data_IF_944081087855
#
_entry.id   IF_944081087855
#
_cell.length_a   1.000
_cell.length_b   1.000
_cell.length_c   1.000
_cell.angle_alpha   90.00
_cell.angle_beta   90.00
_cell.angle_gamma   90.00
#
_symmetry.space_group_name_H-M   'P 1'
#
loop_
_entity.id
_entity.type
_entity.pdbx_description
1 polymer ?
#
# COMPACT_ATOMS: atom_id res chain seq x y z
N UNK A 1 -22.02 -5.34 15.61
CA UNK A 1 -21.17 -4.51 15.58
C UNK A 1 -20.68 -3.87 13.75
N UNK A 2 -20.33 -2.62 14.09
CA UNK A 2 -20.16 -2.05 12.93
C UNK A 2 -18.99 -2.76 11.70
N UNK A 3 -19.18 -3.24 10.65
CA UNK A 3 -17.98 -3.63 9.89
C UNK A 3 -16.73 -2.78 9.81
N UNK A 4 -15.44 -3.08 10.04
CA UNK A 4 -13.94 -2.30 10.20
C UNK A 4 -14.10 -1.95 8.30
N UNK A 5 -13.65 -1.01 8.10
CA UNK A 5 -13.38 -0.78 6.36
C UNK A 5 -11.66 -0.48 6.25
N UNK A 6 -11.26 -1.65 5.55
CA UNK A 6 -10.07 -1.07 5.03
C UNK A 6 -9.62 -0.27 3.64
N UNK A 7 -9.03 0.28 3.12
CA UNK A 7 -8.62 0.31 2.00
C UNK A 7 -7.18 0.31 1.59
N UNK A 8 -6.94 -0.70 0.64
CA UNK A 8 -5.88 -0.84 -0.08
C UNK A 8 -5.58 0.04 -1.37
N UNK A 9 -5.15 1.66 -1.06
CA UNK A 9 -5.36 2.57 -2.21
C UNK A 9 -3.70 2.40 -2.41
N UNK A 10 -3.76 2.08 -3.92
CA UNK A 10 -2.34 1.99 -4.58
C UNK A 10 -2.23 3.05 -6.29
N UNK A 11 -1.04 2.65 -6.43
CA UNK A 11 -0.36 3.11 -8.16
C UNK A 11 0.28 2.15 -8.23
N UNK A 12 -0.38 1.67 -9.68
CA UNK A 12 0.26 0.77 -10.32
C UNK A 12 0.57 1.37 -11.94
N UNK A 13 1.92 1.14 -12.40
CA UNK A 13 2.22 1.27 -14.12
C UNK A 13 2.26 -0.02 -14.51
N UNK A 14 2.66 -1.24 -13.99
CA UNK A 14 3.42 -2.10 -14.88
C UNK A 14 2.16 -3.36 -14.26
N UNK A 15 1.40 -3.46 -13.41
CA UNK A 15 0.85 -4.48 -12.75
C UNK A 15 1.65 -5.16 -11.24
N UNK A 16 2.43 -4.53 -11.33
CA UNK A 16 3.05 -5.55 -10.11
C UNK A 16 2.42 -5.06 -8.59
N UNK A 17 2.45 -3.79 -8.51
CA UNK A 17 1.96 -3.49 -7.21
C UNK A 17 0.33 -4.10 -7.21
N UNK A 18 -0.57 -3.73 -8.26
CA UNK A 18 -2.42 -4.35 -8.33
C UNK A 18 -1.64 -6.08 -8.04
N UNK A 19 -0.98 -6.83 -8.68
CA UNK A 19 -0.92 -8.03 -8.08
C UNK A 19 -0.84 -8.33 -6.07
N UNK A 20 -0.04 -7.63 -5.89
CA UNK A 20 0.72 -7.26 -4.48
C UNK A 20 -1.01 -7.04 -3.92
N UNK A 21 -1.58 -5.89 -4.17
CA UNK A 21 -2.46 -4.98 -3.49
C UNK A 21 -3.75 -6.00 -3.17
N UNK A 22 -4.06 -6.83 -4.42
CA UNK A 22 -5.43 -8.56 -4.63
C UNK A 22 -4.93 -9.18 -3.42
N UNK A 23 -3.73 -9.86 -3.18
CA UNK A 23 -3.35 -10.22 -2.18
C UNK A 23 -3.42 -9.59 -1.04
N UNK A 24 -3.32 -8.87 -0.68
CA UNK A 24 -2.96 -8.31 0.33
C UNK A 24 -4.74 -7.77 1.04
N UNK A 25 -5.67 -7.57 -0.06
CA UNK A 25 -7.07 -7.20 -0.12
C UNK A 25 -7.44 -8.94 0.61
N UNK A 26 -7.16 -10.08 0.24
CA UNK A 26 -7.71 -10.84 0.42
C UNK A 26 -7.06 -11.39 1.32
N UNK A 27 -5.76 -10.99 2.46
CA UNK A 27 -5.13 -10.96 3.53
C UNK A 27 -6.27 -10.71 4.15
N UNK A 28 -6.32 -9.21 4.36
CA UNK A 28 -7.28 -8.11 4.83
C UNK A 28 -8.86 -8.98 5.23
N UNK A 29 -9.36 -9.22 3.94
CA UNK A 29 -10.56 -9.75 3.74
C UNK A 29 -10.93 -11.11 4.48
N UNK A 30 -9.88 -11.77 5.53
CA UNK A 30 -9.79 -12.98 5.73
C UNK A 30 -9.89 -12.76 7.29
N UNK A 31 -10.10 -11.58 7.41
CA UNK A 31 -10.24 -11.12 9.40
C UNK A 31 -12.05 -11.00 8.88
N UNK A 32 -12.23 -11.96 9.85
CA UNK A 32 -13.68 -11.78 10.18
C UNK A 32 -14.47 -10.43 10.66
N UNK A 33 -15.51 -9.85 10.15
CA UNK A 33 -15.89 -8.07 10.51
C UNK A 33 -14.98 -7.32 9.60
N UNK A 34 -14.09 -7.39 8.87
CA UNK A 34 -13.41 -6.24 8.12
C UNK A 34 -14.05 -6.28 6.86
N UNK A 35 -14.32 -5.41 5.98
CA UNK A 35 -14.29 -5.29 4.52
C UNK A 35 -13.03 -4.22 4.15
N UNK A 36 -12.22 -5.02 3.36
CA UNK A 36 -10.98 -4.47 2.63
C UNK A 36 -11.71 -4.30 1.31
N UNK A 37 -11.32 -3.16 0.95
CA UNK A 37 -11.72 -2.60 -0.78
C UNK A 37 -10.07 -2.08 -1.74
N UNK A 38 -10.38 -2.62 -2.41
CA UNK A 38 -9.12 -2.31 -3.42
C UNK A 38 -9.58 -0.82 -4.54
N UNK A 39 -8.29 0.38 -4.26
CA UNK A 39 -8.66 1.70 -5.01
C UNK A 39 -7.35 2.39 -6.07
N UNK A 40 -7.56 2.65 -7.14
CA UNK A 40 -6.53 3.42 -7.80
C UNK A 40 -6.33 4.80 -6.98
N UNK A 41 -5.25 5.05 -7.31
CA UNK A 41 -4.50 6.68 -7.52
C UNK A 41 -4.95 6.77 -9.14
N UNK A 42 -4.95 8.00 -9.54
CA UNK A 42 -5.42 8.22 -10.64
C UNK A 42 -3.99 8.25 -11.27
N UNK A 43 -4.14 8.25 -12.68
CA UNK A 43 -2.99 8.54 -13.63
C UNK A 43 -2.79 9.81 -13.80
N UNK A 44 -1.70 10.48 -13.99
CA UNK A 44 -1.30 11.59 -14.57
C UNK A 44 -0.11 11.92 -15.98
N UNK A 45 -0.20 11.03 -16.11
CA UNK A 45 1.26 11.08 -16.90
C UNK A 45 0.53 11.15 -18.48
N UNK A 46 0.44 12.07 -19.86
CA UNK A 46 -0.74 11.79 -20.61
C UNK A 46 0.23 10.60 -20.93
N UNK A 47 -1.41 10.19 -22.23
CA UNK A 47 -1.35 8.76 -22.69
C UNK A 47 -0.33 8.52 -23.86
N UNK A 48 0.13 9.52 -24.75
CA UNK A 48 1.29 9.87 -25.29
C UNK A 48 2.94 9.19 -24.77
N UNK A 49 2.84 9.53 -23.12
CA UNK A 49 4.12 9.29 -22.42
C UNK A 49 3.84 7.81 -22.03
N UNK A 50 2.74 7.20 -21.76
CA UNK A 50 2.02 6.08 -21.38
C UNK A 50 2.30 4.95 -22.40
N UNK A 51 2.24 5.38 -23.41
CA UNK A 51 2.51 4.39 -24.77
C UNK A 51 3.74 4.41 -24.81
N UNK A 52 4.64 5.48 -25.30
CA UNK A 52 6.14 5.42 -25.34
C UNK A 52 6.60 4.73 -23.97
N UNK A 53 6.04 4.32 -22.76
CA UNK A 53 6.56 3.43 -21.65
C UNK A 53 6.53 2.26 -22.22
N UNK A 54 5.10 1.50 -23.14
CA UNK A 54 4.67 0.63 -23.31
C UNK A 54 3.74 0.16 -22.03
N UNK A 55 3.30 0.99 -21.39
CA UNK A 55 2.15 0.52 -20.02
C UNK A 55 1.26 0.07 -20.64
N UNK A 56 1.15 -1.12 -19.83
CA UNK A 56 0.16 -2.22 -20.26
C UNK A 56 -1.07 -1.78 -20.11
N UNK A 57 -2.34 -1.94 -20.78
CA UNK A 57 -3.78 -1.08 -20.19
C UNK A 57 -4.12 -1.63 -19.01
N UNK A 58 -4.78 -0.73 -17.87
CA UNK A 58 -4.81 -1.11 -16.66
C UNK A 58 -6.53 -1.89 -16.86
N UNK A 59 -6.90 -2.60 -15.69
CA UNK A 59 -8.04 -3.30 -15.54
C UNK A 59 -9.06 -2.32 -14.98
N UNK A 60 -10.33 -2.70 -15.89
CA UNK A 60 -11.56 -1.56 -15.46
C UNK A 60 -12.40 -2.15 -14.26
N UNK A 61 -11.29 -2.93 -13.27
CA UNK A 61 -12.51 -3.76 -12.22
C UNK A 61 -11.94 -2.63 -10.95
N UNK A 62 -11.23 -2.02 -10.65
CA UNK A 62 -10.24 -1.35 -9.41
C UNK A 62 -11.34 0.08 -9.72
N UNK A 63 -11.72 0.61 -8.85
CA UNK A 63 -12.37 2.32 -9.02
C UNK A 63 -11.16 3.28 -8.88
N UNK A 64 -11.09 4.38 -9.14
CA UNK A 64 -10.21 5.38 -8.55
C UNK A 64 -10.42 6.65 -7.68
N UNK A 65 -9.85 6.34 -6.61
CA UNK A 65 -10.11 7.05 -5.46
C UNK A 65 -9.99 8.90 -5.29
N UNK A 66 -10.86 9.31 -4.86
CA UNK A 66 -10.32 10.39 -4.31
C UNK A 66 -10.12 11.33 -3.31
N UNK A 67 -8.86 12.23 -2.84
CA UNK A 67 -8.65 12.04 -1.32
C UNK A 67 -9.79 12.02 -0.67
N UNK A 68 -10.39 13.15 -0.85
CA UNK A 68 -11.36 13.36 0.27
C UNK A 68 -12.05 11.91 0.43
N UNK A 69 -12.07 10.46 0.45
CA UNK A 69 -12.81 9.45 0.30
C UNK A 69 -11.63 8.53 1.44
N UNK A 70 -10.46 9.14 1.28
CA UNK A 70 -9.62 8.50 2.94
C UNK A 70 -10.51 8.46 3.98
N UNK A 71 -11.17 9.61 4.07
CA UNK A 71 -11.90 9.95 5.46
C UNK A 71 -13.20 8.79 5.82
N UNK A 72 -13.08 7.95 4.93
CA UNK A 72 -14.62 7.02 5.03
C UNK A 72 -13.68 5.26 5.68
N UNK A 73 -12.20 5.09 5.82
CA UNK A 73 -12.10 4.13 5.99
C UNK A 73 -11.04 4.11 7.02
N UNK A 74 -11.50 3.02 7.90
CA UNK A 74 -10.90 3.10 9.90
C UNK A 74 -9.26 2.78 9.35
N UNK A 75 -8.57 2.11 7.98
CA UNK A 75 -7.36 1.86 8.48
C UNK A 75 -7.04 1.89 6.72
N UNK A 76 -5.55 1.83 6.42
CA UNK A 76 -5.08 1.64 4.58
C UNK A 76 -3.76 0.73 4.53
N UNK A 77 -3.98 0.16 3.48
CA UNK A 77 -2.66 -0.43 3.30
C UNK A 77 -2.19 0.64 1.41
N UNK A 78 -1.28 1.75 1.87
CA UNK A 78 -0.57 2.32 0.93
C UNK A 78 0.32 1.75 -0.02
N UNK A 79 0.11 1.61 -1.41
CA UNK A 79 0.92 0.90 -2.48
C UNK A 79 1.65 1.78 -3.15
N UNK A 80 2.93 1.60 -3.72
CA UNK A 80 3.48 2.36 -4.64
C UNK A 80 4.66 1.67 -5.65
N UNK A 81 4.74 1.75 -6.82
CA UNK A 81 6.27 1.66 -7.37
C UNK A 81 6.83 2.31 -7.16
N UNK A 82 8.98 2.09 -6.57
CA UNK A 82 9.54 2.94 -6.50
C UNK A 82 10.24 3.54 -7.19
N UNK A 83 10.13 5.12 -7.37
CA UNK A 83 10.94 5.88 -8.42
C UNK A 83 12.16 6.24 -7.73
N UNK A 84 13.34 5.94 -7.50
CA UNK A 84 14.25 6.30 -7.13
C UNK A 84 14.52 6.39 -5.61
N UNK A 85 14.13 5.52 -5.62
CA UNK A 85 13.73 5.26 -3.68
C UNK A 85 12.96 6.16 -2.86
N UNK A 86 11.80 6.92 -3.61
CA UNK A 86 10.49 6.99 -3.60
C UNK A 86 9.07 6.81 -4.11
N UNK A 87 8.22 6.61 -3.68
CA UNK A 87 7.08 6.59 -4.03
C UNK A 87 6.64 7.42 -5.55
N UNK A 88 5.50 6.63 -6.40
CA UNK A 88 6.29 7.37 -7.68
C UNK A 88 5.29 8.52 -7.57
N UNK A 89 4.84 9.47 -8.57
CA UNK A 89 4.62 10.99 -8.48
C UNK A 89 3.29 10.80 -8.48
N UNK A 90 2.12 9.93 -9.34
CA UNK A 90 1.28 10.29 -8.90
C UNK A 90 0.71 9.85 -7.35
N UNK A 91 1.31 8.76 -6.29
CA UNK A 91 1.02 8.88 -5.17
C UNK A 91 1.37 9.63 -4.33
N UNK A 92 2.00 10.94 -4.63
CA UNK A 92 2.54 11.85 -4.33
C UNK A 92 1.43 13.27 -4.40
N UNK A 93 1.41 13.61 -5.63
CA UNK A 93 0.44 14.08 -6.18
C UNK A 93 -1.20 13.46 -5.30
N UNK A 94 -1.35 12.40 -5.44
CA UNK A 94 -2.73 12.36 -4.64
C UNK A 94 -2.26 12.89 -3.11
N UNK A 95 -1.15 12.52 -2.47
CA UNK A 95 -0.88 12.96 -0.98
C UNK A 95 -0.85 14.39 -1.03
N UNK A 96 -0.50 15.32 -1.79
CA UNK A 96 -0.25 16.65 -2.17
C UNK A 96 -1.41 17.37 -2.13
N UNK A 97 -2.58 16.73 -2.32
CA UNK A 97 -4.39 17.27 -2.94
C UNK A 97 -5.04 16.31 -1.22
N UNK A 98 -3.97 16.36 -0.15
CA UNK A 98 -5.09 15.65 1.27
C UNK A 98 -4.87 16.96 2.13
N UNK A 99 -4.12 18.20 1.78
CA UNK A 99 -4.00 19.45 2.37
C UNK A 99 -5.26 19.67 3.48
N UNK A 100 -6.40 19.43 3.18
CA UNK A 100 -7.44 19.73 3.98
C UNK A 100 -8.10 18.51 5.36
N UNK A 101 -7.38 17.13 4.54
CA UNK A 101 -7.34 16.27 5.83
C UNK A 101 -6.28 16.17 6.79
N UNK A 102 -5.20 17.08 6.17
CA UNK A 102 -4.41 16.82 6.98
C UNK A 102 -4.60 17.82 8.08
N UNK A 103 -5.03 19.35 7.44
CA UNK A 103 -5.17 20.62 8.32
C UNK A 103 -6.42 20.41 9.52
N UNK A 104 -7.35 19.46 9.06
CA UNK A 104 -8.07 18.94 10.39
C UNK A 104 -7.43 17.11 11.04
N UNK A 105 -6.28 17.23 10.79
CA UNK A 105 -5.58 15.80 11.47
C UNK A 105 -7.19 14.99 11.46
N UNK A 106 -8.06 14.68 10.48
CA UNK A 106 -9.14 13.79 9.99
C UNK A 106 -8.66 12.22 9.70
N UNK A 107 -7.26 12.06 9.41
CA UNK A 107 -6.66 10.35 9.16
C UNK A 107 -5.82 9.94 10.58
N UNK A 108 -5.82 10.92 11.57
CA UNK A 108 -5.33 10.98 13.02
C UNK A 108 -5.11 9.49 13.49
N UNK A 109 -4.86 8.73 14.19
CA UNK A 109 -5.12 7.11 14.65
C UNK A 109 -4.97 6.61 13.82
N UNK A 110 -5.44 6.63 12.53
CA UNK A 110 -5.96 5.54 11.82
C UNK A 110 -4.87 4.73 11.50
N UNK A 111 -5.07 3.00 11.42
CA UNK A 111 -3.29 2.35 10.94
C UNK A 111 -3.76 2.60 9.92
N UNK A 112 -1.69 2.21 9.60
CA UNK A 112 -1.65 2.33 7.69
C UNK A 112 -0.59 2.18 7.80
N UNK A 113 -0.17 0.55 6.80
CA UNK A 113 0.93 -0.16 5.94
C UNK A 113 1.28 0.67 4.92
N UNK A 114 2.41 -0.22 4.19
CA UNK A 114 2.81 0.82 3.05
C UNK A 114 3.80 -0.87 2.51
N UNK A 115 3.30 -1.06 0.76
CA UNK A 115 4.18 -2.18 0.01
C UNK A 115 4.36 -1.27 -0.98
N UNK A 116 5.26 -2.18 -2.05
CA UNK A 116 5.73 -1.43 -3.15
C UNK A 116 6.32 -2.64 -4.37
N UNK A 117 6.73 -2.45 -5.46
CA UNK A 117 7.82 -2.58 -6.44
C UNK A 117 8.94 -2.05 -6.07
N UNK A 118 9.79 -2.87 -6.88
CA UNK A 118 11.51 -2.02 -6.96
C UNK A 118 11.73 -2.89 -8.73
N UNK A 119 12.67 -2.29 -8.70
CA UNK A 119 13.56 -2.96 -10.43
C UNK A 119 13.85 -4.16 -9.54
N UNK A 120 15.52 -3.87 -9.07
CA UNK A 120 16.45 -4.53 -8.74
C UNK A 120 16.98 -4.18 -7.74
N UNK A 121 17.69 -4.96 -6.85
CA UNK A 121 18.10 -5.55 -5.52
C UNK A 121 18.97 -3.40 -5.54
N UNK A 122 18.67 -3.39 -4.35
CA UNK A 122 19.57 -1.76 -3.84
C UNK A 122 19.10 -0.72 -4.80
N UNK A 123 17.78 -0.73 -5.37
CA UNK A 123 16.84 -0.05 -6.52
C UNK A 123 15.99 0.59 -5.06
N UNK A 124 16.41 0.93 -3.86
CA UNK A 124 15.61 1.45 -2.95
C UNK A 124 14.09 0.85 -2.69
N UNK A 125 14.27 -0.54 -2.39
CA UNK A 125 13.26 -1.19 -1.70
C UNK A 125 12.88 -1.20 -0.43
N UNK A 126 13.72 -0.21 0.74
CA UNK A 126 13.36 0.56 2.03
C UNK A 126 13.23 1.58 1.98
N UNK A 127 14.50 2.09 0.88
CA UNK A 127 13.82 3.86 0.85
C UNK A 127 12.94 4.36 0.59
N UNK A 128 11.94 3.30 -0.04
CA UNK A 128 10.72 3.78 -0.86
C UNK A 128 9.58 3.68 0.36
N UNK A 129 9.72 2.90 1.44
CA UNK A 129 8.77 2.65 2.24
C UNK A 129 9.37 3.85 3.79
N UNK A 130 10.40 4.05 3.80
CA UNK A 130 11.47 4.80 4.73
C UNK A 130 10.71 6.16 4.00
N UNK A 131 10.49 6.80 3.14
CA UNK A 131 10.51 8.08 2.38
C UNK A 131 8.50 7.94 2.23
N UNK A 132 7.93 7.42 2.13
CA UNK A 132 6.67 7.08 2.66
C UNK A 132 5.92 7.13 4.12
N UNK A 133 7.04 6.59 5.18
CA UNK A 133 6.21 6.59 6.45
C UNK A 133 6.26 8.38 6.57
N UNK A 134 7.13 9.34 6.18
CA UNK A 134 7.05 10.96 6.45
C UNK A 134 5.39 11.03 6.41
N UNK A 135 4.63 10.56 5.20
CA UNK A 135 3.43 10.97 4.72
C UNK A 135 2.28 10.75 5.53
N UNK A 136 2.61 9.35 6.43
CA UNK A 136 1.74 8.95 7.60
C UNK A 136 2.14 9.44 8.64
N UNK A 137 2.95 9.99 9.09
CA UNK A 137 3.66 10.98 10.06
C UNK A 137 3.07 11.83 10.36
N UNK A 138 3.00 13.09 9.39
CA UNK A 138 2.55 13.86 9.43
C UNK A 138 0.92 14.10 9.23
N UNK A 139 0.25 12.60 8.30
CA UNK A 139 -1.05 12.91 8.99
C UNK A 139 -1.39 12.50 10.30
N UNK A 140 -0.93 11.87 11.30
CA UNK A 140 -1.24 11.27 12.64
C UNK A 140 -0.97 9.81 12.29
N UNK A 141 -1.28 9.42 11.33
CA UNK A 141 -1.65 8.20 11.09
C UNK A 141 -0.84 7.30 11.95
N UNK A 142 -0.99 6.12 12.34
CA UNK A 142 -0.08 4.60 13.27
C UNK A 142 0.27 4.03 11.78
N UNK A 143 1.59 3.94 12.30
CA UNK A 143 2.60 3.14 11.23
C UNK A 143 2.30 1.88 11.87
N UNK A 144 2.10 0.52 10.65
CA UNK A 144 2.09 -0.89 11.18
C UNK A 144 2.87 -1.47 10.18
N UNK A 145 4.53 -1.31 10.56
CA UNK A 145 4.82 -2.25 9.77
C UNK A 145 4.92 -3.60 10.00
N UNK A 146 5.56 -4.37 8.62
CA UNK A 146 5.17 -5.86 8.83
C UNK A 146 5.94 -6.21 10.08
N UNK A 147 7.06 -5.95 10.39
CA UNK A 147 8.23 -6.58 11.33
C UNK A 147 8.75 -7.77 10.68
N UNK A 148 8.90 -8.61 11.70
CA UNK A 148 9.35 -10.16 11.27
C UNK A 148 7.74 -10.74 11.73
N UNK A 149 6.66 -10.34 11.63
CA UNK A 149 5.30 -10.84 12.06
C UNK A 149 5.31 -12.25 10.78
N UNK A 150 5.70 -11.89 9.52
CA UNK A 150 5.83 -13.24 8.27
C UNK A 150 6.72 -14.37 9.14
N UNK A 151 7.00 -14.66 10.15
CA UNK A 151 7.98 -15.61 10.61
C UNK A 151 8.98 -15.96 10.08
N UNK A 152 9.61 -17.36 9.45
CA UNK A 152 10.71 -18.34 8.93
C UNK A 152 10.81 -17.55 7.45
N UNK A 153 9.39 -16.68 6.43
CA UNK A 153 9.58 -16.34 5.29
C UNK A 153 10.37 -15.10 5.36
N UNK A 154 10.49 -14.23 6.10
CA UNK A 154 11.46 -13.14 6.52
C UNK A 154 12.96 -13.41 6.45
N UNK A 155 13.44 -14.88 7.25
CA UNK A 155 14.68 -15.29 6.87
C UNK A 155 14.97 -16.03 5.64
N UNK A 156 14.23 -16.23 4.98
CA UNK A 156 14.38 -16.83 3.71
C UNK A 156 15.54 -16.29 2.62
N UNK A 157 16.48 -16.83 2.46
CA UNK A 157 17.96 -16.76 1.38
C UNK A 157 17.85 -16.94 -0.18
N UNK A 158 17.42 -18.29 0.01
CA UNK A 158 17.78 -19.22 -1.01
C UNK A 158 16.75 -18.54 -2.46
N UNK A 159 16.08 -17.52 -2.25
CA UNK A 159 15.38 -16.83 -3.48
C UNK A 159 15.82 -15.45 -3.16
N UNK A 160 15.25 -14.44 -4.25
CA UNK A 160 15.37 -13.17 -4.34
C UNK A 160 14.01 -12.93 -4.02
N UNK A 161 13.41 -11.96 -2.99
CA UNK A 161 12.38 -11.84 -2.83
C UNK A 161 12.37 -10.04 -2.45
N UNK A 162 11.22 -9.57 -2.51
CA UNK A 162 11.41 -7.95 -2.41
C UNK A 162 10.79 -8.12 -0.60
N UNK A 163 10.29 -6.91 -0.50
CA UNK A 163 10.05 -6.60 0.51
C UNK A 163 10.89 -6.67 2.09
N UNK A 164 10.72 -5.90 3.40
CA UNK A 164 11.22 -6.09 4.27
C UNK A 164 10.67 -5.79 5.45
N UNK A 165 11.18 -5.26 6.54
CA UNK A 165 10.46 -4.89 8.27
C UNK A 165 9.76 -3.77 8.14
N UNK A 166 9.97 -3.26 7.22
CA UNK A 166 8.76 -1.89 6.90
C UNK A 166 7.47 -2.61 6.30
N UNK A 167 7.39 -3.48 5.47
CA UNK A 167 6.33 -3.90 4.53
C UNK A 167 6.81 -5.29 3.81
N UNK A 168 5.89 -5.07 2.95
CA UNK A 168 5.77 -6.10 2.04
C UNK A 168 6.45 -5.39 0.71
N UNK A 169 7.01 -6.32 -0.33
CA UNK A 169 7.39 -5.63 -1.42
C UNK A 169 7.66 -6.77 -2.40
N UNK A 170 8.00 -6.40 -3.50
CA UNK A 170 8.11 -6.99 -4.89
C UNK A 170 9.47 -6.34 -5.60
N UNK A 171 10.36 -7.48 -6.29
CA UNK A 171 10.96 -7.16 -7.38
C UNK A 171 10.05 -6.94 -8.97
N UNK A 172 9.94 -5.99 -9.76
CA UNK A 172 10.12 -6.23 -11.46
C UNK A 172 10.82 -6.34 -11.86
N UNK A 173 12.07 -6.48 -11.44
CA UNK A 173 13.31 -6.71 -12.80
C UNK A 173 13.46 -5.41 -13.79
N UNK A 174 13.63 -6.17 -15.35
CA UNK A 174 13.20 -5.22 -16.06
C UNK A 174 11.67 -4.56 -16.53
N UNK A 175 10.96 -5.22 -15.61
CA UNK A 175 9.63 -5.36 -15.96
C UNK A 175 8.94 -6.64 -16.26
N UNK A 176 9.67 -7.61 -16.30
CA UNK A 176 9.06 -9.14 -16.96
C UNK A 176 9.06 -9.79 -15.55
N UNK A 177 9.73 -9.66 -14.40
CA UNK A 177 9.39 -10.57 -12.94
C UNK A 177 8.05 -10.15 -12.42
N UNK A 178 7.08 -11.16 -12.65
CA UNK A 178 6.13 -11.10 -11.43
C UNK A 178 6.18 -11.47 -10.13
N UNK A 179 5.43 -11.26 -9.14
CA UNK A 179 5.49 -11.21 -7.64
C UNK A 179 5.65 -12.82 -7.61
N UNK A 180 6.56 -12.98 -7.08
CA UNK A 180 6.72 -14.87 -6.55
C UNK A 180 5.70 -15.35 -5.25
N UNK A 181 5.81 -16.24 -5.39
CA UNK A 181 4.52 -16.91 -4.23
C UNK A 181 5.05 -16.31 -3.00
N UNK A 182 6.25 -16.47 -2.77
CA UNK A 182 6.65 -16.15 -1.36
C UNK A 182 6.15 -14.35 -1.10
N UNK A 183 6.62 -13.56 -1.76
CA UNK A 183 5.89 -12.13 -2.15
C UNK A 183 4.80 -12.16 -1.53
N UNK A 184 4.03 -12.70 -2.66
CA UNK A 184 2.66 -13.02 -2.64
C UNK A 184 1.62 -13.20 -0.95
N UNK A 185 2.94 -14.06 -0.08
CA UNK A 185 2.11 -15.07 0.71
C UNK A 185 2.47 -13.59 1.93
N UNK A 186 3.79 -12.79 1.67
CA UNK A 186 4.05 -11.91 2.77
C UNK A 186 3.04 -10.74 2.39
N UNK A 187 2.57 -10.32 0.99
CA UNK A 187 1.45 -9.57 0.94
C UNK A 187 -0.08 -10.14 1.69
N UNK A 188 -0.40 -11.01 1.39
CA UNK A 188 -1.35 -11.68 2.35
C UNK A 188 -1.01 -11.63 3.37
N UNK A 189 0.02 -11.95 4.65
CA UNK A 189 -0.15 -11.65 5.55
C UNK A 189 0.28 -10.30 6.65
N UNK A 190 0.56 -9.55 5.30
CA UNK A 190 0.86 -8.38 5.47
C UNK A 190 -0.82 -7.28 5.64
N UNK A 191 -2.04 -7.63 4.99
CA UNK A 191 -2.92 -7.18 5.03
C UNK A 191 -3.76 -7.66 6.02
N UNK A 192 -4.07 -9.09 6.24
CA UNK A 192 -4.50 -9.63 7.75
C UNK A 192 -4.05 -8.84 9.37
N UNK A 193 -2.79 -8.49 8.77
CA UNK A 193 -1.99 -8.11 10.10
C UNK A 193 -2.55 -6.57 10.15
N UNK A 194 -2.62 -5.84 9.34
CA UNK A 194 -2.89 -4.18 9.33
C UNK A 194 -4.14 -4.59 9.89
N UNK A 195 -5.76 -5.72 8.89
CA UNK A 195 -6.41 -5.20 9.35
C UNK A 195 -7.18 -5.74 10.60
N UNK A 196 -6.37 -6.46 11.33
CA UNK A 196 -6.95 -6.91 12.51
C UNK A 196 -6.32 -5.90 13.75
N UNK A 197 -5.14 -4.99 13.52
CA UNK A 197 -4.75 -3.80 14.23
C UNK A 197 -6.08 -2.91 14.28
N UNK A 198 -6.26 -2.91 12.95
CA UNK A 198 -7.46 -1.80 12.50
C UNK A 198 -8.98 -1.87 13.64
N UNK A 199 -9.38 -3.40 13.12
CA UNK A 199 -10.14 -4.05 13.99
C UNK A 199 -10.00 -3.73 15.43
N UNK A 200 -9.09 -3.77 15.64
CA UNK A 200 -8.71 -3.66 17.23
C UNK A 200 -8.66 -1.76 18.16
N UNK A 201 -8.34 -1.33 17.02
CA UNK A 201 -8.14 0.47 17.46
C UNK A 201 -9.72 0.83 16.98
N UNK A 202 -10.07 0.48 16.07
CA UNK A 202 -11.56 0.92 15.71
C UNK A 202 -12.62 1.23 16.80
N UNK A 203 -12.53 -0.21 17.88
CA UNK A 203 -12.81 -0.06 19.69
C UNK A 203 -12.92 1.01 19.93
N UNK A 204 -11.74 1.73 20.33
CA UNK A 204 -11.27 2.85 21.23
C UNK A 204 -10.69 4.16 20.48
N UNK A 205 -11.25 4.55 19.21
CA UNK A 205 -10.63 5.57 19.00
C UNK A 205 -11.44 6.95 19.60
N UNK A 206 -10.55 7.63 20.34
CA UNK A 206 -11.18 9.28 20.67
C UNK A 206 -11.74 9.89 19.73
N UNK A 207 -12.78 10.63 19.75
CA UNK A 207 -12.71 11.56 18.44
C UNK A 207 -11.97 12.72 19.05
N UNK A 208 -11.24 13.42 18.30
CA UNK A 208 -9.86 14.34 18.26
C UNK A 208 -10.90 15.43 17.95
N UNK A 209 -11.45 16.27 19.05
CA UNK A 209 -11.74 17.54 19.45
C UNK A 209 -11.00 18.76 18.45
#
# INVERSE_FOLDING_TARGET
MSTTKVYVVYYSLYGHVDSMAREIQKGANSVEGVEATLWQVPETLPEKILEKMKAPAKADDVPEIRPEQLVEADGFLFGSPSRFGMMAAQVKAFFDATHEIWATQALAGRPAGVFWSTGFHGGGQELTALTFITQLAHHGMIFVPLGYTFGSGMFEMNEVKGGSSYGAGTYAADGSRQPTKLELQQAFHQGKYVAEITKKLKKSSPQVQ
#
